data_IF_505044308939
#
_entry.id   IF_505044308939
#
_cell.length_a   1.000
_cell.length_b   1.000
_cell.length_c   1.000
_cell.angle_alpha   90.00
_cell.angle_beta   90.00
_cell.angle_gamma   90.00
#
_symmetry.space_group_name_H-M   'P 1'
#
loop_
_entity.id
_entity.type
_entity.pdbx_description
1 polymer ?
#
# COMPACT_ATOMS: atom_id res chain seq x y z
N UNK A 1 -6.87 -27.27 -24.00
CA UNK A 1 -5.24 -26.67 -24.03
C UNK A 1 -5.85 -25.84 -25.21
N UNK A 2 -5.42 -24.50 -24.72
CA UNK A 2 -5.16 -23.30 -26.16
C UNK A 2 -6.55 -22.95 -26.80
N UNK A 3 -7.28 -21.83 -26.79
CA UNK A 3 -6.57 -20.40 -26.58
C UNK A 3 -7.57 -19.54 -26.84
N UNK A 4 -7.71 -18.73 -25.37
CA UNK A 4 -8.36 -17.26 -24.55
C UNK A 4 -7.67 -16.24 -25.24
N UNK A 5 -6.31 -16.29 -25.62
CA UNK A 5 -5.01 -15.76 -25.70
C UNK A 5 -5.08 -14.79 -27.03
N UNK A 6 -6.11 -14.80 -27.76
CA UNK A 6 -6.22 -14.13 -29.15
C UNK A 6 -7.25 -12.86 -28.80
N UNK A 7 -8.41 -13.09 -27.41
CA UNK A 7 -9.23 -12.39 -27.38
C UNK A 7 -8.52 -11.46 -25.83
N UNK A 8 -7.86 -11.98 -25.01
CA UNK A 8 -7.28 -10.96 -24.38
C UNK A 8 -6.34 -9.93 -24.65
N UNK A 9 -5.44 -10.39 -25.61
CA UNK A 9 -4.61 -9.44 -26.44
C UNK A 9 -5.47 -8.72 -27.39
N UNK A 10 -6.22 -8.78 -27.68
CA UNK A 10 -7.37 -7.50 -28.85
C UNK A 10 -8.21 -6.46 -28.24
N UNK A 11 -8.55 -7.21 -26.61
CA UNK A 11 -9.16 -6.17 -25.57
C UNK A 11 -8.01 -5.04 -25.13
N UNK A 12 -7.43 -5.47 -25.05
CA UNK A 12 -6.55 -4.74 -24.06
C UNK A 12 -6.00 -4.09 -25.32
N UNK A 13 -5.28 -4.42 -26.39
CA UNK A 13 -5.49 -3.04 -27.76
C UNK A 13 -6.57 -2.52 -27.85
N UNK A 14 -7.20 -2.99 -27.99
CA UNK A 14 -9.01 -1.74 -27.78
C UNK A 14 -8.82 -1.08 -26.77
N UNK A 15 -8.64 -1.22 -25.03
CA UNK A 15 -8.44 -0.39 -24.25
C UNK A 15 -6.98 0.19 -24.39
N UNK A 16 -5.97 0.48 -24.82
CA UNK A 16 -4.92 1.30 -25.00
C UNK A 16 -4.99 2.29 -26.12
N UNK A 17 -5.83 1.92 -27.54
CA UNK A 17 -6.45 2.99 -28.59
C UNK A 17 -7.54 3.59 -27.82
N UNK A 18 -8.30 3.27 -27.25
CA UNK A 18 -9.37 4.61 -26.90
C UNK A 18 -9.34 4.64 -25.55
N UNK A 19 -8.86 4.16 -24.55
CA UNK A 19 -8.72 4.92 -23.45
C UNK A 19 -7.54 5.70 -22.85
N UNK A 20 -6.89 6.54 -23.43
CA UNK A 20 -5.91 7.44 -22.84
C UNK A 20 -6.56 8.62 -22.90
N UNK A 21 -6.77 9.06 -21.30
CA UNK A 21 -7.18 10.03 -20.48
C UNK A 21 -6.36 11.38 -20.83
N UNK A 22 -5.22 11.58 -21.59
CA UNK A 22 -4.74 12.76 -22.39
C UNK A 22 -4.22 12.59 -23.60
N UNK A 23 -4.91 13.24 -24.62
CA UNK A 23 -4.31 13.00 -25.79
C UNK A 23 -2.49 14.37 -25.62
N UNK A 24 -1.94 13.58 -26.29
CA UNK A 24 -0.70 14.51 -26.22
C UNK A 24 -1.08 15.93 -27.43
N UNK A 25 -1.11 16.88 -27.16
CA UNK A 25 -1.19 17.88 -27.77
C UNK A 25 -0.20 18.81 -27.67
N UNK A 26 1.13 18.66 -28.07
CA UNK A 26 2.27 19.48 -27.67
C UNK A 26 3.37 19.37 -28.75
N UNK A 27 4.30 20.15 -28.85
CA UNK A 27 5.31 20.00 -29.64
C UNK A 27 5.85 19.09 -29.06
N UNK A 28 6.21 17.71 -29.52
CA UNK A 28 7.48 16.82 -29.15
C UNK A 28 8.68 17.33 -29.63
N UNK A 29 9.46 17.63 -28.66
CA UNK A 29 11.04 17.22 -29.13
C UNK A 29 11.34 16.10 -29.10
N UNK A 30 11.78 15.91 -30.53
CA UNK A 30 12.93 14.40 -31.17
C UNK A 30 12.77 14.01 -29.91
N UNK A 31 12.69 13.21 -29.16
CA UNK A 31 12.54 11.58 -28.94
C UNK A 31 12.20 10.61 -30.14
N UNK A 32 12.96 10.29 -30.84
CA UNK A 32 11.85 8.76 -31.20
C UNK A 32 11.30 8.00 -30.30
N UNK A 33 9.76 7.87 -30.58
CA UNK A 33 8.64 7.58 -30.04
C UNK A 33 8.86 6.33 -29.49
N UNK A 34 9.39 5.39 -28.56
CA UNK A 34 9.46 4.00 -28.00
C UNK A 34 7.72 3.30 -28.82
N UNK A 35 8.05 2.45 -30.45
CA UNK A 35 6.97 1.97 -30.93
C UNK A 35 6.51 0.51 -30.20
N UNK A 36 6.92 0.05 -29.65
CA UNK A 36 6.21 -0.66 -28.21
C UNK A 36 5.16 -0.26 -27.33
N UNK A 37 4.12 -0.35 -27.88
CA UNK A 37 3.04 -0.40 -26.70
C UNK A 37 3.50 -0.25 -25.35
N UNK A 38 3.46 0.34 -24.45
CA UNK A 38 3.60 0.49 -23.00
C UNK A 38 1.98 -0.75 -22.65
N UNK A 39 2.74 -1.66 -21.85
CA UNK A 39 1.46 -2.54 -21.47
C UNK A 39 0.37 -1.58 -20.79
N UNK A 40 -1.01 -2.05 -21.10
CA UNK A 40 -1.88 -1.56 -20.89
C UNK A 40 -2.64 -1.37 -19.35
N UNK A 41 -1.40 -2.26 -18.90
CA UNK A 41 -1.64 -2.14 -17.41
C UNK A 41 -0.31 -2.18 -16.60
N UNK A 42 -0.03 -1.11 -15.59
CA UNK A 42 1.42 -1.15 -14.74
C UNK A 42 1.17 -2.42 -14.47
N UNK A 43 2.52 -3.63 -15.09
CA UNK A 43 2.42 -4.71 -14.23
C UNK A 43 3.16 -4.35 -12.84
N UNK A 44 4.11 -3.85 -12.51
CA UNK A 44 4.68 -3.07 -11.05
C UNK A 44 3.51 -3.15 -10.11
N UNK A 45 2.12 -2.61 -10.57
CA UNK A 45 0.69 -2.82 -9.21
C UNK A 45 0.47 -4.01 -9.53
N UNK A 46 0.65 -5.19 -10.04
CA UNK A 46 0.06 -6.54 -10.31
C UNK A 46 1.10 -7.22 -9.50
N UNK A 47 1.99 -6.96 -9.74
CA UNK A 47 2.93 -7.54 -8.76
C UNK A 47 2.94 -7.38 -7.66
N UNK A 48 2.82 -6.35 -7.23
CA UNK A 48 2.28 -5.22 -5.76
C UNK A 48 1.54 -5.76 -4.90
N UNK A 49 0.21 -6.23 -5.74
CA UNK A 49 -1.09 -6.63 -5.15
C UNK A 49 -0.79 -8.09 -5.08
N UNK A 50 -0.47 -8.73 -5.73
CA UNK A 50 0.10 -9.92 -5.94
C UNK A 50 0.71 -10.23 -4.14
N UNK A 51 2.42 -9.70 -4.25
CA UNK A 51 3.10 -9.64 -3.14
C UNK A 51 2.03 -9.42 -2.03
N UNK A 52 1.29 -8.15 -1.79
CA UNK A 52 0.26 -8.15 -0.35
C UNK A 52 -0.35 -8.95 -0.14
N UNK A 53 -1.35 -9.52 -1.02
CA UNK A 53 -1.85 -10.77 -0.89
C UNK A 53 -1.38 -12.16 -0.32
N UNK A 54 -0.05 -12.69 -0.90
CA UNK A 54 0.81 -13.81 -0.53
C UNK A 54 0.96 -12.99 0.85
N UNK A 55 1.78 -11.92 1.28
CA UNK A 55 1.52 -11.53 2.72
C UNK A 55 0.44 -11.47 3.94
N UNK A 56 -0.52 -11.44 3.28
CA UNK A 56 -1.54 -11.66 4.30
C UNK A 56 -1.68 -13.07 4.40
N UNK A 57 -2.23 -14.23 3.28
CA UNK A 57 -2.07 -15.15 3.19
C UNK A 57 -1.23 -16.06 3.96
N UNK A 58 0.13 -15.71 4.34
CA UNK A 58 1.41 -16.66 5.07
C UNK A 58 0.68 -15.87 6.30
N UNK A 59 0.82 -14.32 6.72
CA UNK A 59 0.52 -14.25 8.23
C UNK A 59 -0.75 -14.79 8.84
N UNK A 60 -1.66 -14.77 7.95
CA UNK A 60 -3.22 -15.67 8.47
C UNK A 60 -2.78 -17.10 8.76
N UNK A 61 -2.03 -17.94 7.79
CA UNK A 61 -1.65 -19.30 8.19
C UNK A 61 -0.48 -19.22 9.05
N UNK A 62 0.20 -18.25 9.35
CA UNK A 62 0.87 -18.78 10.91
C UNK A 62 0.41 -18.16 11.56
N UNK A 63 -0.60 -17.41 12.03
CA UNK A 63 -1.14 -16.92 13.07
C UNK A 63 -2.58 -17.65 13.21
N UNK A 64 -3.33 -18.22 12.65
CA UNK A 64 -4.27 -19.42 12.55
C UNK A 64 -4.28 -20.13 13.80
N UNK A 65 -5.42 -20.00 14.95
CA UNK A 65 -5.61 -20.93 15.98
C UNK A 65 -6.23 -22.01 15.84
N UNK A 66 -6.13 -22.19 13.87
CA UNK A 66 -7.47 -23.80 13.97
C UNK A 66 -6.84 -23.41 12.00
N UNK A 67 -7.88 -24.37 11.66
CA UNK A 67 -7.84 -24.99 10.19
C UNK A 67 -8.42 -23.86 9.54
N UNK A 68 -7.88 -23.07 8.15
CA UNK A 68 -8.23 -21.62 8.00
C UNK A 68 -8.54 -22.32 6.88
N UNK A 69 -9.74 -22.06 6.75
CA UNK A 69 -10.98 -22.04 5.26
C UNK A 69 -9.94 -21.24 3.92
N UNK A 70 -10.39 -21.48 2.76
CA UNK A 70 -9.91 -21.34 1.84
C UNK A 70 -9.81 -19.72 1.42
N UNK A 71 -8.68 -19.62 0.98
CA UNK A 71 -8.44 -17.97 0.61
C UNK A 71 -9.54 -17.44 0.03
N UNK A 72 -10.01 -16.11 0.12
CA UNK A 72 -10.89 -16.18 -1.07
C UNK A 72 -10.55 -15.84 -2.16
N UNK A 73 -11.82 -15.82 -3.57
CA UNK A 73 -11.32 -15.34 -4.83
C UNK A 73 -10.96 -14.48 -5.31
N UNK A 74 -10.93 -13.27 -4.34
CA UNK A 74 -11.64 -11.77 -4.75
C UNK A 74 -10.66 -11.21 -3.75
N UNK A 75 -9.58 -10.67 -4.56
CA UNK A 75 -8.45 -9.59 -3.67
C UNK A 75 -9.36 -9.00 -2.17
N UNK A 76 -10.48 -8.11 -2.63
CA UNK A 76 -11.11 -7.18 -2.10
C UNK A 76 -11.62 -8.53 -0.44
N UNK A 77 -11.59 -9.33 -1.02
CA UNK A 77 -12.29 -10.32 0.07
C UNK A 77 -11.58 -10.67 1.41
N UNK A 78 -10.13 -10.10 0.88
CA UNK A 78 -8.57 -11.43 1.48
C UNK A 78 -8.28 -10.21 3.04
N UNK A 79 -8.67 -9.36 3.06
CA UNK A 79 -8.50 -8.68 4.23
C UNK A 79 -9.34 -9.53 5.22
N UNK A 80 -10.89 -8.70 4.67
CA UNK A 80 -12.02 -9.24 5.90
C UNK A 80 -11.64 -10.72 5.97
N UNK A 81 -11.62 -11.18 5.22
CA UNK A 81 -11.27 -13.12 5.87
C UNK A 81 -10.07 -12.85 6.67
N UNK A 82 -9.10 -12.43 6.82
CA UNK A 82 -7.92 -12.37 7.59
C UNK A 82 -8.22 -11.67 9.09
N UNK A 83 -9.15 -10.91 8.87
CA UNK A 83 -9.83 -9.99 10.30
C UNK A 83 -10.79 -11.71 11.08
N UNK A 84 -11.43 -12.24 10.01
CA UNK A 84 -12.25 -13.48 10.82
C UNK A 84 -11.56 -14.72 10.94
N UNK A 85 -10.71 -14.69 10.18
CA UNK A 85 -9.42 -15.65 10.84
C UNK A 85 -9.02 -15.81 12.30
N UNK A 86 -8.70 -14.85 12.04
CA UNK A 86 -7.89 -14.05 13.67
C UNK A 86 -8.52 -12.97 14.96
N UNK A 87 -10.03 -13.20 14.52
CA UNK A 87 -10.98 -12.53 14.85
C UNK A 87 -11.02 -12.72 17.08
N UNK A 88 -10.54 -14.30 17.26
CA UNK A 88 -10.68 -14.92 18.44
C UNK A 88 -8.94 -15.46 18.96
N UNK A 89 -8.40 -14.98 18.40
CA UNK A 89 -6.81 -14.93 18.42
C UNK A 89 -6.18 -14.09 19.19
N UNK A 90 -5.06 -14.48 19.94
CA UNK A 90 -4.66 -13.33 20.88
C UNK A 90 -4.73 -12.35 20.86
N UNK A 91 -4.72 -10.99 21.59
CA UNK A 91 -4.82 -9.09 21.28
C UNK A 91 -3.19 -8.83 20.42
N UNK A 92 -2.11 -9.92 20.63
CA UNK A 92 -0.77 -9.60 20.20
C UNK A 92 -0.75 -9.98 18.76
N UNK A 93 -1.54 -10.82 18.19
CA UNK A 93 -1.64 -11.37 17.13
C UNK A 93 -3.21 -10.23 16.03
N UNK A 94 -3.86 -9.75 16.78
CA UNK A 94 -4.48 -9.05 16.10
C UNK A 94 -4.23 -7.51 16.09
N UNK A 95 -3.09 -6.96 16.83
CA UNK A 95 -2.32 -5.91 17.03
C UNK A 95 -1.73 -6.27 15.72
N UNK A 96 -1.04 -7.20 15.48
CA UNK A 96 0.22 -7.33 14.23
C UNK A 96 -0.89 -7.56 13.48
N UNK A 97 -1.85 -7.68 13.12
CA UNK A 97 -2.39 -8.43 12.17
C UNK A 97 -3.14 -6.96 11.81
N UNK A 98 -3.65 -5.86 12.80
CA UNK A 98 -4.19 -4.13 12.06
C UNK A 98 -3.21 -3.45 11.51
N UNK A 99 -1.45 -3.69 11.90
CA UNK A 99 -0.32 -3.25 12.12
C UNK A 99 0.01 -3.48 10.47
N UNK A 100 -0.75 -4.56 9.72
CA UNK A 100 0.15 -5.12 8.44
C UNK A 100 -0.89 -4.17 7.62
N UNK A 101 -2.56 -4.53 7.99
CA UNK A 101 -3.52 -4.09 7.13
C UNK A 101 -3.56 -2.88 6.74
N UNK A 102 -2.89 -2.26 8.16
CA UNK A 102 -3.00 -0.34 7.55
C UNK A 102 -1.70 0.09 7.50
N UNK A 103 -0.75 -0.83 7.38
CA UNK A 103 0.63 -0.33 6.63
C UNK A 103 0.71 -0.61 5.07
N UNK A 104 -0.17 -1.86 4.73
CA UNK A 104 -0.75 -1.90 3.51
C UNK A 104 -1.62 -0.94 2.58
N UNK A 105 -2.57 -0.50 3.22
CA UNK A 105 -3.43 0.79 2.91
C UNK A 105 -2.71 1.97 3.28
N UNK A 106 -1.99 2.31 3.77
CA UNK A 106 -0.96 3.50 3.51
C UNK A 106 0.05 3.27 2.25
N UNK A 107 0.23 1.92 1.71
CA UNK A 107 1.34 1.65 0.55
C UNK A 107 0.30 1.84 -0.46
N UNK A 108 -1.03 1.33 -0.95
CA UNK A 108 -1.68 1.29 -1.72
C UNK A 108 -2.20 3.02 -1.76
N UNK A 109 -3.02 3.79 -0.51
CA UNK A 109 -2.89 5.00 -1.22
C UNK A 109 -1.95 5.97 -2.08
N UNK A 110 -0.38 5.64 -1.46
CA UNK A 110 0.71 6.36 -1.62
C UNK A 110 0.70 5.75 -3.54
N UNK A 111 0.58 4.50 -3.45
CA UNK A 111 0.89 3.76 -5.00
C UNK A 111 -0.49 4.64 -6.07
N UNK A 112 -1.66 4.61 -5.45
CA UNK A 112 -2.72 5.60 -6.30
C UNK A 112 -2.58 6.88 -6.12
N UNK A 113 -0.93 7.64 -5.92
CA UNK A 113 -0.81 8.69 -5.89
C UNK A 113 -1.23 10.16 -4.70
N UNK A 114 -2.12 9.06 -3.84
CA UNK A 114 -1.98 10.27 -2.33
C UNK A 114 -1.13 9.61 -1.64
N UNK A 115 -0.34 10.85 -1.46
CA UNK A 115 0.32 10.91 -0.21
C UNK A 115 0.70 11.85 0.98
N UNK A 116 -0.91 12.54 1.08
CA UNK A 116 -1.31 13.25 1.76
C UNK A 116 -1.94 12.28 3.18
N UNK A 117 -2.35 11.06 2.62
CA UNK A 117 -2.18 10.09 3.73
C UNK A 117 -1.23 10.06 4.54
N UNK A 118 0.10 10.15 4.78
CA UNK A 118 1.19 10.28 5.12
C UNK A 118 1.28 11.55 6.47
N UNK A 119 0.66 12.73 5.72
CA UNK A 119 0.42 13.27 6.35
C UNK A 119 -0.76 13.67 7.67
N UNK A 120 -1.43 13.09 7.60
CA UNK A 120 -2.48 12.83 7.95
C UNK A 120 -1.77 11.72 10.06
N UNK A 121 -0.50 11.96 10.04
CA UNK A 121 0.07 11.07 11.04
C UNK A 121 1.09 12.24 11.81
N UNK A 122 1.09 12.44 12.97
CA UNK A 122 1.96 12.73 13.89
C UNK A 122 3.04 12.05 13.44
N UNK A 123 4.18 12.67 13.52
CA UNK A 123 5.83 12.57 14.06
C UNK A 123 6.09 11.99 15.08
N UNK A 124 6.52 10.36 14.94
CA UNK A 124 6.92 9.53 15.61
C UNK A 124 7.95 9.98 16.88
N UNK A 125 8.81 11.19 16.90
CA UNK A 125 9.41 11.51 17.30
C UNK A 125 9.16 12.95 18.15
N UNK A 126 8.51 14.12 17.38
CA UNK A 126 8.32 15.27 18.39
C UNK A 126 6.38 15.36 18.32
N UNK A 127 5.91 14.68 18.00
CA UNK A 127 4.57 14.64 17.91
C UNK A 127 3.97 15.33 17.23
N UNK A 128 4.58 16.57 16.22
CA UNK A 128 4.14 17.33 15.60
C UNK A 128 3.47 17.16 14.63
N UNK A 129 2.67 17.31 13.18
CA UNK A 129 1.88 17.35 12.20
C UNK A 129 2.81 17.88 11.05
N UNK A 130 2.81 16.97 9.65
CA UNK A 130 3.78 17.49 8.70
C UNK A 130 4.72 17.15 8.50
N UNK A 131 4.65 15.54 8.46
CA UNK A 131 5.14 13.87 7.62
C UNK A 131 4.73 14.91 6.16
N UNK A 132 6.07 14.20 5.42
CA UNK A 132 5.75 14.33 3.95
C UNK A 132 6.67 12.95 3.31
N UNK A 133 5.38 12.00 2.79
CA UNK A 133 6.64 11.13 2.13
C UNK A 133 7.33 11.64 0.61
N UNK A 134 8.37 10.99 0.84
CA UNK A 134 9.76 10.99 -0.09
C UNK A 134 9.91 10.00 -1.19
N UNK A 135 9.49 9.84 -1.91
CA UNK A 135 8.93 8.86 -3.14
C UNK A 135 10.35 8.04 -3.29
N UNK A 136 11.55 8.91 -3.12
CA UNK A 136 12.68 8.03 -3.42
C UNK A 136 13.63 7.31 -2.12
N UNK A 137 12.91 7.89 -1.15
CA UNK A 137 14.02 7.13 0.08
C UNK A 137 12.77 6.08 0.66
N UNK A 138 11.80 5.85 -0.39
CA UNK A 138 10.12 5.49 0.60
C UNK A 138 9.85 5.82 2.16
N UNK A 139 10.14 6.53 2.80
CA UNK A 139 10.32 7.06 3.83
C UNK A 139 8.96 8.36 3.98
N UNK A 140 8.68 8.66 5.26
CA UNK A 140 8.08 10.05 5.97
C UNK A 140 8.72 10.53 6.72
N UNK A 141 9.29 11.86 6.05
CA UNK A 141 9.85 12.82 6.55
C UNK A 141 9.32 13.99 7.82
N UNK A 142 9.90 13.95 8.57
CA UNK A 142 9.36 15.38 9.54
C UNK A 142 9.91 16.78 8.71
N UNK A 143 9.12 17.59 8.36
CA UNK A 143 9.43 19.03 7.81
C UNK A 143 9.78 19.62 9.54
N UNK A 144 9.50 19.50 10.27
CA UNK A 144 10.17 19.91 12.12
C UNK A 144 11.46 20.25 11.74
N UNK A 145 11.98 21.36 12.31
CA UNK A 145 13.08 21.67 12.12
C UNK A 145 13.62 21.08 13.54
N UNK A 146 12.95 21.22 14.65
CA UNK A 146 13.51 20.38 15.95
C UNK A 146 13.70 18.78 15.72
N UNK A 147 13.06 18.23 14.50
CA UNK A 147 13.32 17.24 14.02
C UNK A 147 14.48 16.26 13.37
N UNK A 148 15.33 17.98 13.24
CA UNK A 148 16.43 16.90 12.40
C UNK A 148 17.79 16.93 13.62
N UNK A 149 18.29 15.63 12.69
CA UNK A 149 19.20 15.31 13.70
C UNK A 149 20.64 15.68 13.57
N UNK A 150 21.69 15.49 14.14
CA UNK A 150 23.19 16.45 14.59
C UNK A 150 23.98 16.55 13.06
N UNK A 151 23.21 15.49 12.13
CA UNK A 151 23.60 15.69 10.81
C UNK A 151 23.32 16.70 10.00
N UNK A 152 22.07 17.55 10.22
CA UNK A 152 21.27 18.02 9.91
C UNK A 152 20.04 17.54 8.95
N UNK A 153 19.82 16.19 9.19
CA UNK A 153 18.69 15.70 8.51
C UNK A 153 18.07 15.44 9.12
N UNK A 154 16.78 15.68 8.47
CA UNK A 154 15.62 15.38 9.11
C UNK A 154 15.20 13.85 9.45
N UNK A 155 14.47 13.62 10.26
CA UNK A 155 14.24 12.04 11.08
C UNK A 155 12.93 11.97 10.16
N UNK A 156 13.45 10.09 9.54
CA UNK A 156 12.41 9.96 8.32
C UNK A 156 12.11 8.31 9.15
N UNK A 157 10.70 8.11 8.54
CA UNK A 157 10.13 6.82 9.00
C UNK A 157 9.39 6.15 8.16
N UNK A 158 9.42 4.56 8.53
CA UNK A 158 9.00 3.59 7.56
C UNK A 158 7.72 3.76 7.61
N UNK A 159 6.76 3.27 6.77
CA UNK A 159 5.28 3.15 6.86
C UNK A 159 5.20 2.25 7.97
N UNK A 160 5.68 0.83 8.02
CA UNK A 160 5.94 0.09 8.88
C UNK A 160 5.23 1.08 10.59
N UNK A 161 6.72 1.51 10.46
CA UNK A 161 6.84 2.48 12.27
C UNK A 161 5.58 3.59 12.05
N UNK A 162 5.21 4.07 11.32
CA UNK A 162 3.89 4.65 11.26
C UNK A 162 2.13 4.29 11.74
N UNK A 163 2.31 2.98 11.04
CA UNK A 163 1.27 1.77 10.93
C UNK A 163 1.49 1.19 12.77
N UNK A 164 2.60 0.93 13.06
CA UNK A 164 2.73 0.52 14.53
C UNK A 164 1.71 1.79 15.64
N UNK A 165 2.65 2.96 15.62
CA UNK A 165 2.10 3.71 16.41
C UNK A 165 1.17 4.14 15.90
N UNK A 166 -0.11 4.26 14.81
CA UNK A 166 -1.40 4.39 14.76
C UNK A 166 -2.43 3.34 15.59
N UNK A 167 -2.00 2.18 15.08
CA UNK A 167 -2.54 0.98 16.10
C UNK A 167 -2.56 1.27 17.11
N UNK A 168 -1.30 1.30 17.61
CA UNK A 168 -1.70 1.52 19.33
C UNK A 168 -1.48 2.38 20.17
N UNK A 169 -1.61 3.92 19.06
CA UNK A 169 -2.33 5.06 19.61
C UNK A 169 -3.66 4.73 19.67
N UNK A 170 -4.46 4.06 18.61
CA UNK A 170 -6.03 3.77 18.46
C UNK A 170 -6.67 2.79 19.55
N UNK A 171 -5.54 1.77 19.94
CA UNK A 171 -6.02 1.08 21.33
C UNK A 171 -6.07 1.52 22.30
N UNK A 172 -4.79 2.59 22.83
CA UNK A 172 -4.53 3.23 23.69
C UNK A 172 -5.65 3.90 24.26
N UNK A 173 -6.70 4.50 23.11
CA UNK A 173 -7.95 5.83 23.06
C UNK A 173 -9.21 4.64 23.34
N UNK A 174 -8.90 2.75 22.58
CA UNK A 174 -10.44 2.45 22.98
C UNK A 174 -10.70 1.85 24.42
N UNK A 175 -8.83 1.57 25.00
CA UNK A 175 -8.44 1.63 26.85
C UNK A 175 -9.56 2.65 27.54
N UNK A 176 -8.98 3.95 27.02
CA UNK A 176 -9.61 4.95 27.54
C UNK A 176 -11.22 5.67 27.94
N UNK A 177 -11.27 5.09 26.72
CA UNK A 177 -13.16 4.84 26.65
C UNK A 177 -13.55 4.17 26.73
N UNK A 178 -13.85 3.09 27.51
CA UNK A 178 -13.97 2.08 28.70
C UNK A 178 -13.92 2.65 30.22
#
# INVERSE_FOLDING_TARGET
MGRDTEDAAFRLHLLATHYREHPQTGPSERRSPSVTPGAPLNLGIVDYMSRCVDEVVQHARDEAAGDIGPVPARVRDVYAWWEEQTEDAPAEVRQRRDIVIYRQSLEHAIALGDHDVVCAHPCPRCTTWGLQWQPYTRRAMCLNVECRGRDGMSSAWTLARLATQYVTQKEILKIRAT
#
